data_IF_516900762039
#
_entry.id   IF_516900762039
#
_cell.length_a   1.000
_cell.length_b   1.000
_cell.length_c   1.000
_cell.angle_alpha   90.00
_cell.angle_beta   90.00
_cell.angle_gamma   90.00
#
_symmetry.space_group_name_H-M   'P 1'
#
loop_
_entity.id
_entity.type
_entity.pdbx_description
1 polymer ?
#
# COMPACT_ATOMS: atom_id res chain seq x y z
N UNK A 1 -14.31 -5.16 -17.30
CA UNK A 1 -13.38 -4.32 -17.50
C UNK A 1 -12.57 -4.02 -18.93
N UNK A 2 -12.98 -2.80 -19.64
CA UNK A 2 -12.53 -2.08 -20.48
C UNK A 2 -11.32 -2.86 -20.99
N UNK A 3 -10.61 -3.34 -21.84
CA UNK A 3 -9.43 -4.28 -22.05
C UNK A 3 -8.35 -3.56 -22.01
N UNK A 4 -8.68 -1.98 -22.22
CA UNK A 4 -7.46 -0.92 -22.09
C UNK A 4 -7.22 -0.93 -20.67
N UNK A 5 -7.81 -0.60 -20.03
CA UNK A 5 -7.68 -0.44 -18.16
C UNK A 5 -7.11 -1.82 -18.32
N UNK A 6 -7.01 -2.48 -18.08
CA UNK A 6 -6.58 -3.92 -17.70
C UNK A 6 -5.00 -3.69 -18.38
N UNK A 7 -5.11 -3.74 -19.61
CA UNK A 7 -3.45 -3.74 -20.35
C UNK A 7 -2.48 -2.43 -19.58
N UNK A 8 -2.91 -1.53 -19.70
CA UNK A 8 -2.76 -0.16 -18.84
C UNK A 8 -2.00 -0.59 -17.67
N UNK A 9 -3.33 -1.42 -16.58
CA UNK A 9 -3.11 -1.36 -15.34
C UNK A 9 -1.54 -2.68 -15.27
N UNK A 10 -1.54 -3.47 -16.31
CA UNK A 10 -0.55 -4.37 -16.36
C UNK A 10 0.77 -3.75 -16.69
N UNK A 11 0.83 -2.62 -17.28
CA UNK A 11 2.04 -1.90 -17.96
C UNK A 11 2.22 -1.34 -16.52
N UNK A 12 1.86 -0.83 -16.18
CA UNK A 12 1.67 0.47 -14.91
C UNK A 12 2.34 -0.67 -13.94
N UNK A 13 1.60 -1.65 -13.28
CA UNK A 13 1.98 -2.63 -12.45
C UNK A 13 3.84 -3.11 -12.71
N UNK A 14 3.76 -3.70 -13.96
CA UNK A 14 5.10 -3.89 -14.73
C UNK A 14 6.62 -2.98 -14.68
N UNK A 15 5.61 -1.78 -14.60
CA UNK A 15 7.13 -0.52 -14.79
C UNK A 15 7.62 -0.39 -13.40
N UNK A 16 6.47 0.15 -12.48
CA UNK A 16 6.61 0.42 -11.34
C UNK A 16 7.20 -0.68 -10.38
N UNK A 17 6.71 -1.86 -10.85
CA UNK A 17 7.43 -3.00 -10.05
C UNK A 17 9.07 -2.76 -10.37
N UNK A 18 8.85 -3.21 -11.63
CA UNK A 18 10.68 -2.96 -12.10
C UNK A 18 11.52 -1.80 -11.65
N UNK A 19 10.44 -0.53 -11.41
CA UNK A 19 12.00 0.65 -10.82
C UNK A 19 11.93 0.42 -9.54
N UNK A 20 11.23 0.04 -8.83
CA UNK A 20 11.23 -0.44 -6.86
C UNK A 20 12.74 -1.42 -7.86
N UNK A 21 12.18 -2.85 -7.91
CA UNK A 21 13.23 -3.58 -7.88
C UNK A 21 14.44 -2.89 -8.12
N UNK A 22 15.00 -2.17 -9.13
CA UNK A 22 16.02 -1.27 -10.02
C UNK A 22 16.34 -0.62 -8.58
N UNK A 23 15.61 0.00 -7.75
CA UNK A 23 15.95 1.05 -6.96
C UNK A 23 16.62 0.27 -5.77
N UNK A 24 16.14 -1.05 -5.00
CA UNK A 24 16.66 -2.23 -4.50
C UNK A 24 17.86 -2.41 -4.88
N UNK A 25 18.18 -3.05 -5.50
CA UNK A 25 19.18 -3.58 -6.09
C UNK A 25 20.47 -2.84 -6.48
N UNK A 26 19.98 -1.22 -6.85
CA UNK A 26 21.10 -0.34 -6.40
C UNK A 26 21.46 -0.25 -4.77
N UNK A 27 20.53 -0.05 -4.33
CA UNK A 27 20.91 0.39 -2.93
C UNK A 27 21.32 -0.85 -2.10
N UNK A 28 20.98 -1.67 -2.48
CA UNK A 28 21.79 -3.16 -2.38
C UNK A 28 23.34 -3.60 -2.30
N UNK A 29 23.63 -3.15 -3.27
CA UNK A 29 25.03 -3.01 -3.89
C UNK A 29 25.85 -1.51 -3.69
N UNK A 30 25.36 -0.55 -2.66
CA UNK A 30 26.08 0.51 -2.09
C UNK A 30 26.31 2.19 -3.42
N UNK A 31 25.34 1.50 -4.12
CA UNK A 31 25.17 2.45 -5.22
C UNK A 31 24.40 3.71 -4.96
N UNK A 32 24.56 4.76 -4.38
CA UNK A 32 24.26 5.77 -3.56
C UNK A 32 23.74 6.58 -4.60
N UNK A 33 22.80 6.88 -5.53
CA UNK A 33 21.92 7.26 -6.40
C UNK A 33 21.26 8.26 -4.88
N UNK A 34 21.06 9.26 -5.25
CA UNK A 34 20.02 10.12 -4.39
C UNK A 34 18.58 9.93 -4.61
N UNK A 35 18.37 9.59 -6.40
CA UNK A 35 17.49 8.74 -6.58
C UNK A 35 16.21 7.51 -5.80
N UNK A 36 17.42 6.56 -6.23
CA UNK A 36 16.97 5.38 -5.75
C UNK A 36 16.25 4.88 -4.05
N UNK A 37 16.91 5.86 -3.07
CA UNK A 37 16.79 6.10 -1.58
C UNK A 37 15.19 6.95 -1.74
N UNK A 38 15.01 8.61 -2.25
CA UNK A 38 14.12 8.84 -2.88
C UNK A 38 12.45 7.82 -2.70
N UNK A 39 13.31 7.38 -3.90
CA UNK A 39 11.97 6.37 -4.94
C UNK A 39 11.57 5.14 -3.74
N UNK A 40 12.60 4.78 -3.48
CA UNK A 40 11.85 4.03 -2.22
C UNK A 40 11.44 4.65 -0.78
N UNK A 41 11.51 5.74 -0.31
CA UNK A 41 10.83 5.94 0.83
C UNK A 41 9.64 6.83 0.21
N UNK A 42 9.63 7.14 -0.95
CA UNK A 42 8.26 7.84 -1.32
C UNK A 42 7.28 6.40 -1.62
N UNK A 43 7.67 5.30 -1.74
CA UNK A 43 6.76 3.83 -2.47
C UNK A 43 6.00 3.39 -1.12
N UNK A 44 7.00 3.66 -0.05
CA UNK A 44 6.48 3.08 1.16
C UNK A 44 5.11 3.07 1.84
N UNK A 45 4.97 5.01 1.43
CA UNK A 45 4.01 4.74 1.76
C UNK A 45 2.51 4.92 1.22
N UNK A 46 2.06 4.59 0.11
CA UNK A 46 1.25 4.34 -0.82
C UNK A 46 1.32 2.37 -0.68
N UNK A 47 2.29 1.47 -0.88
CA UNK A 47 1.62 0.39 -0.70
C UNK A 47 1.27 0.00 0.87
N UNK A 48 2.13 0.81 1.79
CA UNK A 48 1.35 0.62 3.43
C UNK A 48 0.35 1.05 3.50
N UNK A 49 0.05 1.50 3.31
CA UNK A 49 -1.85 1.88 2.61
C UNK A 49 -2.59 1.33 1.87
N UNK A 50 -1.91 0.43 0.95
CA UNK A 50 -2.67 -0.66 0.06
C UNK A 50 -2.60 -1.32 1.31
N UNK A 51 -1.50 -2.07 1.50
CA UNK A 51 -1.55 -3.36 2.66
C UNK A 51 -2.94 -3.11 3.79
N UNK A 52 -2.90 -2.19 4.50
CA UNK A 52 -3.83 -1.18 5.36
C UNK A 52 -5.18 -1.65 4.91
N UNK A 53 -5.71 -1.04 3.50
CA UNK A 53 -6.78 -1.10 3.23
C UNK A 53 -7.09 -2.37 3.11
N UNK A 54 -6.25 -3.34 2.38
CA UNK A 54 -6.36 -4.69 2.24
C UNK A 54 -6.97 -5.92 3.31
N UNK A 55 -5.75 -5.33 4.61
CA UNK A 55 -5.85 -6.35 5.61
C UNK A 55 -7.18 -5.70 6.48
N UNK A 56 -7.75 -4.22 6.30
CA UNK A 56 -8.74 -4.00 6.72
C UNK A 56 -10.29 -4.56 5.64
N UNK A 57 -10.24 -4.60 4.84
CA UNK A 57 -11.21 -4.90 4.23
C UNK A 57 -11.54 -6.46 4.11
N UNK A 58 -10.39 -7.36 4.26
CA UNK A 58 -10.11 -8.62 4.89
C UNK A 58 -10.81 -8.93 6.01
N UNK A 59 -10.42 -8.20 7.12
CA UNK A 59 -11.12 -8.16 8.50
C UNK A 59 -12.58 -7.88 8.31
N UNK A 60 -12.81 -6.89 7.82
CA UNK A 60 -13.97 -6.39 7.92
C UNK A 60 -15.14 -7.83 6.86
N UNK A 61 -14.78 -8.34 6.13
CA UNK A 61 -15.16 -9.51 5.10
C UNK A 61 -15.44 -10.63 6.11
N UNK A 62 -14.30 -11.02 7.42
CA UNK A 62 -14.14 -11.82 7.83
C UNK A 62 -15.56 -11.92 9.02
N UNK A 63 -15.53 -10.84 9.55
CA UNK A 63 -16.86 -10.93 10.27
C UNK A 63 -18.02 -10.33 10.12
N UNK A 64 -18.37 -9.49 8.61
CA UNK A 64 -19.91 -9.16 8.51
C UNK A 64 -20.42 -10.58 7.37
N UNK A 65 -19.19 -12.03 7.19
CA UNK A 65 -20.06 -12.73 6.58
C UNK A 65 -20.89 -13.64 6.99
N UNK A 66 -21.64 -13.45 8.36
CA UNK A 66 -22.80 -13.65 8.84
C UNK A 66 -23.55 -12.42 9.99
N UNK A 67 -23.69 -11.45 9.43
CA UNK A 67 -24.62 -10.39 9.88
C UNK A 67 -24.45 -9.51 8.79
N UNK A 68 -25.68 -8.96 8.56
CA UNK A 68 -26.42 -7.55 8.01
C UNK A 68 -25.40 -6.06 7.96
N UNK A 69 -24.85 -5.71 7.14
CA UNK A 69 -23.49 -4.53 6.47
C UNK A 69 -24.03 -3.73 7.96
N UNK A 70 -22.89 -3.89 9.42
CA UNK A 70 -23.14 -2.79 9.70
C UNK A 70 -22.22 -1.91 10.12
N UNK A 71 -22.85 -0.21 9.89
CA UNK A 71 -21.91 0.83 9.54
C UNK A 71 -21.21 0.90 10.90
N UNK A 72 -21.53 0.29 12.38
CA UNK A 72 -20.54 -0.01 13.68
C UNK A 72 -19.48 -0.66 13.34
N UNK A 73 -19.83 -1.66 12.49
CA UNK A 73 -18.57 -2.55 12.58
C UNK A 73 -17.34 -2.04 11.51
N UNK A 74 -18.02 -1.83 10.63
CA UNK A 74 -17.14 -0.78 9.64
C UNK A 74 -16.12 0.36 10.72
N UNK A 75 -16.52 0.85 11.11
CA UNK A 75 -15.99 2.17 11.74
C UNK A 75 -15.39 1.87 13.15
N UNK A 76 -15.57 1.19 13.81
CA UNK A 76 -14.47 0.20 14.60
C UNK A 76 -13.03 -0.68 14.09
N UNK A 77 -13.60 -1.07 13.01
CA UNK A 77 -12.15 -1.61 12.39
C UNK A 77 -11.33 -0.09 11.37
N UNK A 78 -12.14 0.34 10.37
CA UNK A 78 -11.52 1.91 10.11
C UNK A 78 -11.10 2.67 11.38
N UNK A 79 -11.37 3.00 12.37
CA UNK A 79 -10.77 3.71 13.28
C UNK A 79 -9.04 3.33 14.00
N UNK A 80 -8.97 2.24 14.07
CA UNK A 80 -7.58 1.43 14.55
C UNK A 80 -6.94 1.29 13.33
N UNK A 81 -7.39 1.45 12.23
CA UNK A 81 -6.75 1.64 11.05
C UNK A 81 -5.97 3.06 10.46
N UNK A 82 -6.72 4.13 10.66
CA UNK A 82 -6.63 5.38 10.80
C UNK A 82 -5.61 5.70 11.48
N UNK A 83 -5.58 5.28 12.68
CA UNK A 83 -4.58 5.74 13.71
C UNK A 83 -3.29 4.80 13.51
N UNK A 84 -3.63 3.99 13.08
CA UNK A 84 -2.25 3.21 12.37
C UNK A 84 -1.22 4.15 11.37
N UNK A 85 -2.05 4.28 10.23
CA UNK A 85 -1.72 5.05 9.30
C UNK A 85 -0.85 6.31 9.50
N UNK A 86 -1.90 7.17 10.63
CA UNK A 86 -1.25 7.96 11.14
C UNK A 86 0.61 7.90 11.94
N UNK A 87 0.16 6.81 12.76
CA UNK A 87 1.51 6.32 13.32
C UNK A 87 2.62 6.32 12.40
N UNK A 88 2.44 5.50 11.36
CA UNK A 88 3.05 5.04 10.35
C UNK A 88 3.45 5.86 9.28
N UNK A 89 2.62 6.96 9.11
CA UNK A 89 3.36 8.48 8.53
C UNK A 89 4.36 9.23 9.10
N UNK A 90 3.83 9.63 10.60
CA UNK A 90 4.84 9.72 11.74
C UNK A 90 6.33 9.34 11.42
N UNK A 91 6.70 7.79 11.68
CA UNK A 91 7.51 6.73 12.08
C UNK A 91 8.33 6.81 10.07
N UNK A 92 7.61 7.13 9.31
CA UNK A 92 8.11 7.13 7.69
C UNK A 92 8.86 8.58 7.58
N UNK A 93 8.64 10.06 8.00
CA UNK A 93 9.01 11.28 7.98
C UNK A 93 10.07 11.47 8.91
N UNK A 94 10.32 10.49 10.18
CA UNK A 94 11.25 10.45 10.83
C UNK A 94 12.76 10.19 10.69
#
# INVERSE_FOLDING_TARGET
MPRFLHQLSGILFYVIGATFFLSYVLMRNDILLPWSAWWLQAARLPFMLVAMMFGGFSVYLSLAAGRSHSRFLATMIAAPLVVFLLFLIVVNFQ
#
